data_IF_942290682747
#
_entry.id   IF_942290682747
#
_cell.length_a   1.000
_cell.length_b   1.000
_cell.length_c   1.000
_cell.angle_alpha   90.00
_cell.angle_beta   90.00
_cell.angle_gamma   90.00
#
_symmetry.space_group_name_H-M   'P 1'
#
loop_
_entity.id
_entity.type
_entity.pdbx_description
1 polymer ?
#
# COMPACT_ATOMS: atom_id res chain seq x y z
N UNK A 1 27.75 -53.44 -31.94
CA UNK A 1 26.24 -53.20 -30.95
C UNK A 1 27.06 -53.21 -29.60
N UNK A 2 26.95 -51.96 -29.36
CA UNK A 2 27.28 -51.04 -28.12
C UNK A 2 26.36 -50.39 -27.36
N UNK A 3 25.48 -50.56 -26.32
CA UNK A 3 24.67 -50.29 -25.64
C UNK A 3 25.18 -49.56 -24.65
N UNK A 4 24.87 -48.07 -24.47
CA UNK A 4 25.37 -47.12 -23.71
C UNK A 4 23.98 -47.07 -22.51
N UNK A 5 24.36 -47.40 -21.43
CA UNK A 5 23.68 -47.10 -20.38
C UNK A 5 23.95 -45.57 -19.72
N UNK A 6 22.30 -45.07 -19.31
CA UNK A 6 21.93 -43.77 -19.55
C UNK A 6 21.99 -44.21 -17.41
N UNK A 7 22.87 -43.29 -16.66
CA UNK A 7 22.71 -43.21 -15.47
C UNK A 7 21.62 -41.92 -15.69
N UNK A 8 20.51 -42.04 -14.43
CA UNK A 8 20.15 -40.76 -13.96
C UNK A 8 20.41 -40.69 -12.96
N UNK A 9 21.26 -39.61 -13.16
CA UNK A 9 21.50 -38.24 -12.24
C UNK A 9 21.37 -38.09 -11.35
N UNK A 10 20.99 -38.14 -10.06
CA UNK A 10 19.96 -37.82 -8.60
C UNK A 10 20.21 -36.58 -8.48
N UNK A 11 19.61 -35.42 -9.14
CA UNK A 11 19.52 -34.06 -8.57
C UNK A 11 19.26 -34.22 -7.01
N UNK A 12 19.83 -34.40 -6.26
CA UNK A 12 19.10 -34.16 -4.32
C UNK A 12 19.63 -32.50 -4.49
N UNK A 13 18.05 -32.05 -4.56
CA UNK A 13 18.19 -30.34 -4.38
C UNK A 13 17.92 -30.49 -2.78
N UNK A 14 19.27 -30.02 -1.94
CA UNK A 14 18.99 -29.86 -0.81
C UNK A 14 18.33 -28.17 -0.50
N UNK A 15 17.09 -28.37 -0.62
CA UNK A 15 16.54 -27.49 0.21
C UNK A 15 16.86 -27.42 1.48
N UNK A 16 17.77 -26.07 1.57
CA UNK A 16 18.06 -25.61 2.88
C UNK A 16 16.34 -25.14 3.41
N UNK A 17 15.97 -25.58 4.47
CA UNK A 17 14.71 -24.53 4.85
C UNK A 17 15.00 -23.26 5.32
N UNK A 18 14.57 -22.33 4.30
CA UNK A 18 14.76 -20.79 4.74
C UNK A 18 13.88 -20.83 5.62
N UNK A 19 14.73 -20.56 7.10
CA UNK A 19 13.51 -20.22 8.09
C UNK A 19 12.73 -18.89 8.14
N UNK A 20 11.80 -18.81 7.28
CA UNK A 20 10.76 -17.66 7.32
C UNK A 20 10.08 -17.00 8.57
N UNK A 21 11.19 -16.17 9.07
CA UNK A 21 10.45 -15.81 10.67
C UNK A 21 9.29 -15.00 10.66
N UNK A 22 8.61 -15.26 11.55
CA UNK A 22 6.86 -14.67 11.77
C UNK A 22 6.74 -13.32 11.35
N UNK A 23 6.59 -12.38 10.71
CA UNK A 23 5.91 -11.44 10.34
C UNK A 23 6.79 -10.49 10.76
N UNK A 24 7.78 -10.01 11.50
CA UNK A 24 8.63 -8.86 11.75
C UNK A 24 10.10 -9.48 10.84
N UNK A 25 10.31 -8.36 10.10
CA UNK A 25 11.13 -8.35 8.51
C UNK A 25 12.46 -8.67 9.28
N UNK A 26 13.13 -10.03 8.88
CA UNK A 26 14.24 -10.83 9.36
C UNK A 26 15.43 -10.18 9.09
N UNK A 27 15.28 -8.82 7.54
CA UNK A 27 16.03 -8.59 6.50
C UNK A 27 16.67 -6.76 6.52
N UNK A 28 17.53 -6.71 7.26
CA UNK A 28 18.38 -5.22 7.24
C UNK A 28 17.79 -4.47 6.09
N UNK A 29 17.86 -3.26 6.03
CA UNK A 29 17.03 -2.64 4.85
C UNK A 29 17.17 -1.18 5.35
N UNK A 30 17.88 -0.35 4.58
CA UNK A 30 18.22 1.14 4.44
C UNK A 30 17.99 1.15 3.16
N UNK A 31 17.17 2.49 2.65
CA UNK A 31 16.95 2.82 1.28
C UNK A 31 16.09 4.26 1.13
N UNK A 32 16.09 5.04 0.92
CA UNK A 32 15.28 6.49 0.15
C UNK A 32 14.43 5.98 -1.17
N UNK A 33 13.16 6.36 -0.29
CA UNK A 33 11.65 6.15 -1.85
C UNK A 33 11.55 7.29 -2.20
N UNK A 34 11.15 8.11 -3.22
CA UNK A 34 10.63 9.31 -3.60
C UNK A 34 9.09 8.73 -4.71
N UNK A 35 8.04 9.37 -4.18
CA UNK A 35 7.20 9.16 -5.47
C UNK A 35 6.30 9.92 -5.64
N UNK A 36 5.82 10.49 -7.17
CA UNK A 36 5.11 11.60 -7.22
C UNK A 36 3.86 11.45 -8.20
N UNK A 37 2.99 11.89 -8.71
CA UNK A 37 1.84 11.53 -9.40
C UNK A 37 1.22 12.82 -9.78
N UNK A 38 1.47 13.53 -10.96
CA UNK A 38 0.92 14.29 -11.59
C UNK A 38 0.23 14.00 -13.09
N UNK A 39 -1.19 14.77 -11.97
CA UNK A 39 -2.61 14.64 -13.73
C UNK A 39 -2.18 15.82 -14.26
N UNK A 40 -2.37 15.41 -15.62
CA UNK A 40 -2.37 16.38 -16.53
C UNK A 40 -3.62 17.26 -17.23
N UNK A 41 -4.63 16.53 -16.61
CA UNK A 41 -6.15 17.45 -16.79
C UNK A 41 -6.60 18.06 -15.29
N UNK A 42 -7.26 18.90 -15.48
CA UNK A 42 -7.91 19.46 -14.15
C UNK A 42 -6.73 19.69 -13.06
N UNK A 43 -7.68 20.31 -11.59
CA UNK A 43 -6.54 20.39 -10.54
C UNK A 43 -7.08 19.29 -9.52
N UNK A 44 -5.78 18.97 -9.35
CA UNK A 44 -5.78 17.48 -8.39
C UNK A 44 -5.11 17.77 -6.86
N UNK A 45 -5.50 17.26 -5.84
CA UNK A 45 -4.53 17.82 -4.43
C UNK A 45 -3.07 16.93 -4.88
N UNK A 46 -1.63 17.70 -4.69
CA UNK A 46 -0.67 17.16 -4.37
C UNK A 46 -0.13 15.79 -4.09
N UNK A 47 0.02 14.91 -5.08
CA UNK A 47 -0.02 13.36 -4.39
C UNK A 47 1.88 12.94 -4.66
N UNK A 48 2.28 12.88 -3.93
CA UNK A 48 4.00 12.45 -3.68
C UNK A 48 4.39 12.23 -2.26
N UNK A 49 5.19 11.70 -2.23
CA UNK A 49 6.10 11.40 -1.27
C UNK A 49 7.28 11.33 -1.25
N UNK A 50 8.55 11.33 0.42
CA UNK A 50 9.57 11.04 0.11
C UNK A 50 10.17 10.84 1.82
N UNK A 51 10.79 9.68 1.76
CA UNK A 51 10.78 8.82 3.30
C UNK A 51 12.32 7.95 2.70
N UNK A 52 13.04 8.25 4.01
CA UNK A 52 13.69 6.86 4.42
C UNK A 52 13.27 5.99 5.13
N UNK A 53 13.67 4.63 4.80
CA UNK A 53 13.75 3.40 5.05
C UNK A 53 14.65 2.62 6.25
N UNK A 54 14.51 2.26 7.36
CA UNK A 54 15.51 1.47 8.28
C UNK A 54 14.90 0.25 8.85
N UNK A 55 15.32 -0.55 8.87
CA UNK A 55 15.36 -1.90 9.44
C UNK A 55 16.19 -2.86 9.83
N UNK A 56 16.56 -2.56 10.90
CA UNK A 56 17.57 -3.20 11.84
C UNK A 56 17.24 -4.47 12.38
N UNK A 57 17.56 -5.58 11.83
CA UNK A 57 17.43 -6.95 13.08
C UNK A 57 18.47 -6.89 13.74
N UNK A 58 18.35 -7.55 14.94
CA UNK A 58 19.34 -7.96 16.16
C UNK A 58 19.70 -6.52 16.27
N UNK A 59 18.54 -5.81 16.60
CA UNK A 59 18.77 -4.66 16.88
C UNK A 59 19.10 -4.71 18.93
N UNK A 60 20.10 -4.08 19.20
CA UNK A 60 20.71 -3.80 20.63
C UNK A 60 20.66 -5.52 21.06
N UNK A 61 20.31 -6.43 20.72
CA UNK A 61 20.25 -8.18 21.33
C UNK A 61 19.62 -8.76 20.06
N UNK A 62 19.40 -10.20 20.13
CA UNK A 62 19.25 -11.01 18.79
C UNK A 62 18.06 -11.13 18.48
N UNK A 63 17.05 -10.79 19.14
CA UNK A 63 15.81 -10.94 18.85
C UNK A 63 15.25 -9.22 19.04
N UNK A 64 15.52 -8.80 19.22
CA UNK A 64 14.83 -7.08 18.89
C UNK A 64 15.25 -6.60 17.79
N UNK A 65 14.14 -6.60 17.02
CA UNK A 65 13.98 -5.35 15.00
C UNK A 65 13.26 -4.05 15.67
N UNK A 66 14.31 -3.28 15.10
CA UNK A 66 13.87 -2.18 15.11
C UNK A 66 13.88 -1.28 13.43
N UNK A 67 12.41 -0.93 13.48
CA UNK A 67 11.99 -0.22 12.48
C UNK A 67 11.53 0.99 12.09
N UNK A 68 12.69 2.37 11.52
CA UNK A 68 12.49 3.45 11.42
C UNK A 68 11.29 3.80 9.73
N UNK A 69 10.66 4.33 9.83
CA UNK A 69 10.22 5.17 8.45
C UNK A 69 10.25 6.67 8.71
N UNK A 70 10.65 7.20 8.19
CA UNK A 70 11.09 9.13 8.52
C UNK A 70 10.64 9.64 7.06
N UNK A 71 9.63 10.72 6.59
CA UNK A 71 9.21 11.42 5.89
C UNK A 71 9.39 13.01 6.80
N UNK A 72 9.54 13.88 5.89
CA UNK A 72 9.42 15.44 6.14
C UNK A 72 8.58 15.77 7.20
N UNK A 73 7.36 15.30 7.16
CA UNK A 73 6.31 15.65 8.07
C UNK A 73 6.18 14.75 8.90
N UNK A 74 6.17 13.46 8.78
CA UNK A 74 6.01 12.09 9.49
C UNK A 74 6.86 11.18 9.68
N UNK A 75 6.67 10.47 10.92
CA UNK A 75 7.91 9.56 11.54
C UNK A 75 6.44 8.52 12.06
N UNK A 76 7.09 6.81 11.66
CA UNK A 76 6.66 5.50 11.93
C UNK A 76 7.71 4.61 12.56
N UNK A 77 7.99 4.39 13.37
CA UNK A 77 8.57 3.47 14.47
C UNK A 77 7.84 2.33 15.39
N UNK A 78 8.41 1.20 14.81
CA UNK A 78 8.26 -0.34 15.28
C UNK A 78 9.31 -0.85 16.69
N UNK A 79 8.93 -1.42 17.21
CA UNK A 79 10.14 -2.13 18.02
C UNK A 79 9.45 -3.61 18.76
N UNK A 80 10.35 -4.46 16.93
CA UNK A 80 9.83 -5.68 17.08
C UNK A 80 10.61 -6.81 18.14
N UNK A 81 9.75 -7.62 18.70
CA UNK A 81 10.23 -8.61 19.78
C UNK A 81 9.95 -9.92 18.97
N UNK A 82 10.83 -10.56 18.19
CA UNK A 82 11.04 -11.84 17.86
C UNK A 82 10.71 -12.96 18.80
N UNK A 83 9.81 -14.00 18.85
CA UNK A 83 9.00 -14.94 19.72
C UNK A 83 8.69 -14.21 21.25
N UNK A 84 8.63 -12.69 20.90
CA UNK A 84 7.94 -12.26 22.46
C UNK A 84 6.84 -13.54 23.23
N UNK A 85 6.14 -13.84 22.35
CA UNK A 85 4.67 -14.70 23.24
C UNK A 85 5.38 -16.29 22.80
N UNK A 86 6.37 -17.15 22.57
CA UNK A 86 6.68 -18.05 22.19
C UNK A 86 7.29 -18.72 20.74
N UNK A 87 8.32 -19.16 20.20
CA UNK A 87 8.25 -19.60 19.54
C UNK A 87 7.65 -19.16 17.92
N UNK A 88 6.60 -18.89 17.63
CA UNK A 88 5.83 -18.72 16.49
C UNK A 88 5.04 -17.54 17.03
N UNK A 89 5.51 -16.74 18.03
CA UNK A 89 4.31 -15.80 17.88
C UNK A 89 5.55 -14.31 18.46
N UNK A 90 5.02 -13.50 17.64
CA UNK A 90 6.32 -11.99 17.25
C UNK A 90 5.01 -10.96 18.27
N UNK A 91 6.04 -10.02 18.71
CA UNK A 91 5.28 -9.01 19.15
C UNK A 91 5.71 -7.80 18.75
N UNK A 92 5.06 -6.67 18.72
CA UNK A 92 5.55 -4.98 18.13
C UNK A 92 4.68 -4.49 19.01
N UNK A 93 5.45 -2.96 19.64
CA UNK A 93 4.90 -1.93 19.81
C UNK A 93 5.28 -0.73 18.41
N UNK A 94 4.37 0.29 18.84
CA UNK A 94 4.74 1.00 17.03
C UNK A 94 4.14 2.73 17.95
N UNK A 95 5.03 3.72 17.33
CA UNK A 95 4.72 4.94 17.22
C UNK A 95 4.82 5.72 15.98
N UNK A 96 3.84 6.26 15.77
CA UNK A 96 3.74 7.28 14.33
C UNK A 96 3.19 8.34 14.77
N UNK A 97 3.52 9.43 13.83
CA UNK A 97 2.46 10.61 13.45
C UNK A 97 3.43 11.76 12.85
N UNK A 98 2.57 12.53 12.98
CA UNK A 98 2.97 13.83 11.74
C UNK A 98 2.32 14.83 11.76
N UNK A 99 2.92 15.77 10.62
CA UNK A 99 1.75 17.01 9.88
C UNK A 99 1.08 16.40 9.15
N UNK A 100 0.06 16.56 8.18
CA UNK A 100 -0.90 16.59 6.96
C UNK A 100 -1.39 14.95 7.32
N UNK A 101 -0.93 14.19 8.22
CA UNK A 101 -1.06 12.91 8.20
C UNK A 101 -2.68 12.35 8.15
N UNK A 102 -3.63 13.34 8.56
CA UNK A 102 -5.36 12.71 8.91
C UNK A 102 -6.00 13.96 7.58
N UNK A 103 -5.34 14.67 7.03
CA UNK A 103 -5.74 15.58 5.92
C UNK A 103 -6.47 15.08 4.95
N UNK A 104 -7.54 15.69 5.11
CA UNK A 104 -8.83 15.23 3.86
C UNK A 104 -8.72 15.81 3.02
N UNK A 105 -8.49 15.65 1.63
CA UNK A 105 -8.85 16.05 0.16
C UNK A 105 -10.08 15.55 -0.36
N UNK A 106 -11.28 16.55 -0.36
CA UNK A 106 -12.71 16.77 -1.36
C UNK A 106 -12.43 16.29 -2.63
N UNK A 107 -12.99 15.64 -3.42
CA UNK A 107 -12.97 14.90 -4.52
C UNK A 107 -14.24 14.56 -5.12
N UNK A 108 -15.11 15.28 -6.13
CA UNK A 108 -16.33 14.61 -6.50
C UNK A 108 -16.42 15.06 -7.70
N UNK A 109 -16.84 14.19 -8.19
CA UNK A 109 -17.27 13.61 -10.07
C UNK A 109 -16.06 14.71 -10.79
N UNK A 110 -14.78 14.28 -10.31
CA UNK A 110 -13.46 14.42 -10.36
C UNK A 110 -13.03 16.05 -10.60
N UNK A 111 -13.56 16.52 -9.22
CA UNK A 111 -13.29 17.71 -9.69
C UNK A 111 -12.68 18.34 -7.81
N UNK A 112 -11.13 18.65 -7.59
CA UNK A 112 -10.90 18.67 -6.34
C UNK A 112 -11.57 19.72 -5.63
N UNK A 113 -12.12 19.61 -4.45
CA UNK A 113 -13.00 20.64 -3.98
C UNK A 113 -12.35 21.22 -2.89
N UNK A 114 -11.46 22.37 -3.13
CA UNK A 114 -9.94 22.95 -2.20
C UNK A 114 -10.91 23.81 -0.80
N UNK A 115 -12.11 24.13 -1.21
CA UNK A 115 -13.32 24.79 -0.46
C UNK A 115 -13.46 23.89 0.76
N UNK A 116 -13.72 22.90 0.78
CA UNK A 116 -14.26 21.61 1.64
C UNK A 116 -13.16 20.72 2.28
N UNK A 117 -12.02 21.16 1.69
CA UNK A 117 -10.92 20.24 2.54
C UNK A 117 -10.39 20.90 3.61
N UNK A 118 -8.95 19.77 4.21
CA UNK A 118 -8.60 20.61 5.39
C UNK A 118 -7.30 19.72 5.84
N UNK A 119 -6.89 20.20 6.33
CA UNK A 119 -5.61 19.82 6.86
C UNK A 119 -5.63 18.96 8.45
N UNK A 120 -4.76 17.33 8.51
CA UNK A 120 -5.06 17.07 9.65
C UNK A 120 -3.50 16.28 10.37
N UNK A 121 -3.24 16.93 11.34
CA UNK A 121 -2.57 15.81 11.70
C UNK A 121 -2.60 15.50 13.49
N UNK A 122 -1.64 13.89 13.21
CA UNK A 122 -2.02 13.10 14.07
C UNK A 122 -1.16 12.15 14.57
N UNK A 123 -0.78 12.00 15.67
CA UNK A 123 0.00 10.78 16.45
C UNK A 123 -1.39 9.49 17.18
N UNK A 124 0.06 8.15 16.48
CA UNK A 124 -0.39 7.24 17.20
C UNK A 124 0.72 6.09 18.10
N UNK A 125 0.11 5.33 18.83
CA UNK A 125 0.95 4.05 19.83
C UNK A 125 -0.06 3.32 19.43
N UNK A 126 0.50 2.04 18.99
CA UNK A 126 0.21 0.67 18.76
C UNK A 126 0.62 -0.30 19.40
N UNK A 127 0.31 -1.55 19.35
CA UNK A 127 0.18 -2.78 19.80
C UNK A 127 0.08 -3.88 18.75
N UNK A 128 0.94 -4.56 17.97
CA UNK A 128 1.18 -5.79 17.54
C UNK A 128 1.11 -7.13 17.91
N UNK A 129 0.63 -8.19 17.34
CA UNK A 129 0.78 -9.75 17.59
C UNK A 129 0.92 -10.82 16.30
N UNK A 130 1.62 -11.34 16.24
CA UNK A 130 1.63 -11.70 14.55
C UNK A 130 2.09 -13.13 14.99
N UNK A 131 1.25 -14.10 14.61
CA UNK A 131 1.34 -15.87 14.94
C UNK A 131 1.43 -16.31 13.46
N UNK A 132 2.68 -17.23 13.49
CA UNK A 132 2.44 -18.50 12.69
C UNK A 132 1.77 -19.63 12.72
N UNK A 133 0.72 -20.20 11.53
CA UNK A 133 0.17 -21.55 12.29
C UNK A 133 1.07 -22.41 12.13
N UNK A 134 1.50 -22.38 11.45
CA UNK A 134 2.46 -23.52 10.33
C UNK A 134 3.79 -23.32 10.19
N UNK A 135 4.51 -23.46 10.76
CA UNK A 135 5.99 -23.44 10.79
C UNK A 135 6.48 -23.97 10.02
N UNK A 136 6.16 -25.05 10.11
CA UNK A 136 7.11 -26.16 8.80
C UNK A 136 6.56 -26.16 7.42
N UNK A 137 5.74 -24.96 7.23
CA UNK A 137 5.06 -25.20 6.05
C UNK A 137 5.74 -24.23 5.03
N UNK A 138 6.26 -24.52 4.15
CA UNK A 138 7.02 -23.75 2.77
C UNK A 138 5.99 -22.02 2.84
N UNK A 139 4.76 -22.36 2.80
CA UNK A 139 3.71 -21.48 2.23
C UNK A 139 3.20 -20.75 4.06
N UNK A 140 3.93 -19.44 4.27
CA UNK A 140 3.48 -19.30 5.28
C UNK A 140 1.55 -19.08 6.15
N UNK A 141 1.12 -19.62 7.27
CA UNK A 141 0.26 -19.07 7.30
C UNK A 141 -0.09 -17.89 8.91
N UNK A 142 -0.37 -16.84 8.58
CA UNK A 142 0.04 -16.24 9.56
C UNK A 142 -1.46 -15.25 10.09
N UNK A 143 -1.24 -15.32 12.04
CA UNK A 143 -2.70 -14.01 12.17
C UNK A 143 -1.81 -13.04 12.58
N UNK A 144 -2.74 -11.67 12.13
CA UNK A 144 -2.18 -10.82 12.84
C UNK A 144 -3.14 -10.22 13.55
N UNK A 145 -2.31 -9.43 14.64
CA UNK A 145 -3.78 -8.47 15.56
C UNK A 145 -2.54 -7.18 15.68
N UNK A 146 -3.73 -6.28 15.64
CA UNK A 146 -3.31 -4.65 16.04
C UNK A 146 -3.84 -3.82 16.65
N UNK A 147 -3.93 -3.74 17.74
CA UNK A 147 -4.49 -2.47 18.56
C UNK A 147 -3.60 -1.49 18.03
N UNK A 148 -4.43 -0.05 18.22
CA UNK A 148 -4.26 0.93 18.27
C UNK A 148 -4.79 2.21 18.84
N UNK A 149 -4.42 3.30 19.49
CA UNK A 149 -4.70 4.48 19.89
C UNK A 149 -4.31 5.68 19.01
N UNK A 150 -5.24 6.36 18.08
CA UNK A 150 -4.85 7.59 17.45
C UNK A 150 -5.41 9.14 18.06
N UNK A 151 -4.48 9.53 17.93
CA UNK A 151 -5.32 11.44 18.25
C UNK A 151 -4.76 11.88 17.01
N UNK A 152 -6.09 12.60 16.69
CA UNK A 152 -6.20 13.40 15.44
C UNK A 152 -6.90 15.09 15.59
N UNK A 153 -5.93 15.95 14.99
CA UNK A 153 -6.02 17.87 15.15
C UNK A 153 -6.65 17.84 14.01
N UNK A 154 -7.75 18.81 13.43
CA UNK A 154 -8.48 19.19 12.04
C UNK A 154 -7.99 20.58 12.43
N UNK A 155 -7.42 21.40 11.01
CA UNK A 155 -7.82 22.71 10.86
C UNK A 155 -7.78 23.46 9.24
N UNK A 156 -8.44 24.14 9.31
CA UNK A 156 -8.80 24.60 8.01
C UNK A 156 -7.42 25.26 7.27
N UNK A 157 -7.07 25.24 5.94
CA UNK A 157 -6.11 25.38 5.47
C UNK A 157 -5.92 26.68 3.99
N UNK A 158 -5.60 27.68 4.07
CA UNK A 158 -5.71 28.45 3.33
C UNK A 158 -6.81 28.74 2.12
N UNK A 159 -7.48 27.43 1.64
CA UNK A 159 -8.25 27.38 0.66
C UNK A 159 -9.52 26.85 1.13
N UNK A 160 -9.58 26.78 2.10
CA UNK A 160 -10.42 25.88 2.98
C UNK A 160 -11.85 27.42 2.83
N UNK A 161 -13.04 26.84 2.73
CA UNK A 161 -14.31 28.03 2.93
C UNK A 161 -14.34 28.46 4.45
N UNK A 162 -14.55 29.90 4.57
CA UNK A 162 -14.02 30.52 5.75
C UNK A 162 -14.94 29.95 6.78
N UNK A 163 -16.80 29.42 6.29
CA UNK A 163 -17.63 29.18 6.43
C UNK A 163 -17.88 27.59 6.61
N UNK A 164 -16.81 26.74 6.26
CA UNK A 164 -16.69 25.07 6.30
C UNK A 164 -16.14 24.78 7.68
N UNK A 165 -16.28 24.23 8.38
CA UNK A 165 -16.23 23.44 9.91
C UNK A 165 -15.47 22.35 9.55
N UNK A 166 -14.08 22.10 9.75
CA UNK A 166 -13.69 20.56 9.72
C UNK A 166 -13.72 19.98 11.20
N UNK A 167 -13.53 18.72 11.21
CA UNK A 167 -13.85 17.90 12.58
C UNK A 167 -13.48 18.55 13.25
N UNK A 168 -14.19 18.21 15.03
CA UNK A 168 -13.52 18.51 16.26
C UNK A 168 -12.25 17.79 15.74
N UNK A 169 -11.16 18.15 16.64
CA UNK A 169 -10.24 17.18 17.36
C UNK A 169 -10.98 15.68 18.34
N UNK A 170 -10.37 14.77 17.86
CA UNK A 170 -10.30 13.53 19.00
C UNK A 170 -9.97 12.63 18.96
N UNK A 171 -9.82 11.45 19.42
CA UNK A 171 -9.23 10.11 19.73
C UNK A 171 -9.81 9.22 18.91
N UNK A 172 -9.60 8.04 18.10
CA UNK A 172 -10.25 6.86 17.76
C UNK A 172 -9.29 6.02 18.42
N UNK A 173 -10.44 4.91 18.46
CA UNK A 173 -9.15 3.45 18.78
C UNK A 173 -9.58 2.65 17.81
N UNK A 174 -8.74 1.71 17.19
CA UNK A 174 -8.80 1.08 16.39
C UNK A 174 -8.30 -0.48 16.49
N UNK A 175 -9.01 -2.09 16.18
CA UNK A 175 -8.39 -2.82 15.95
C UNK A 175 -8.40 -3.18 14.54
N UNK A 176 -6.84 -4.08 14.08
CA UNK A 176 -7.56 -4.62 12.89
C UNK A 176 -6.83 -5.77 13.05
N UNK A 177 -7.38 -7.21 12.42
CA UNK A 177 -7.02 -7.79 12.84
C UNK A 177 -7.25 -9.09 10.96
N UNK A 178 -6.09 -9.94 10.91
CA UNK A 178 -6.08 -10.45 9.69
C UNK A 178 -5.31 -12.18 9.64
N UNK A 179 -6.21 -13.01 8.42
CA UNK A 179 -5.19 -14.29 8.18
C UNK A 179 -4.38 -13.77 6.73
N UNK A 180 -3.25 -14.19 6.31
CA UNK A 180 -2.75 -13.99 5.34
C UNK A 180 -1.62 -15.44 5.49
N UNK A 181 -2.08 -16.09 4.11
CA UNK A 181 -1.60 -17.07 3.95
C UNK A 181 -0.51 -16.92 2.67
N UNK A 182 0.69 -17.08 2.58
CA UNK A 182 1.89 -16.82 1.76
C UNK A 182 2.32 -15.58 1.51
N UNK A 183 2.69 -14.96 0.64
CA UNK A 183 3.51 -13.60 0.95
C UNK A 183 4.09 -13.25 -0.46
N UNK A 184 4.95 -12.06 -1.07
CA UNK A 184 5.09 -11.75 -2.03
C UNK A 184 6.45 -10.72 -1.72
N UNK A 185 7.67 -11.45 -1.94
CA UNK A 185 8.71 -11.08 -1.48
C UNK A 185 8.89 -9.53 -2.74
N UNK A 186 9.27 -9.01 -2.19
CA UNK A 186 9.17 -7.50 -3.08
C UNK A 186 10.45 -7.99 -3.83
N UNK A 187 10.64 -9.10 -4.81
CA UNK A 187 11.85 -9.05 -5.77
C UNK A 187 11.04 -8.83 -6.95
N UNK A 188 11.44 -8.20 -8.34
CA UNK A 188 11.11 -7.70 -9.76
C UNK A 188 10.57 -8.60 -10.07
N UNK A 189 11.19 -9.77 -10.51
CA UNK A 189 10.94 -10.77 -10.71
C UNK A 189 10.72 -12.38 -10.24
N UNK A 190 9.85 -12.78 -9.22
CA UNK A 190 9.65 -13.62 -8.24
C UNK A 190 9.45 -15.14 -9.33
N UNK A 191 9.86 -16.22 -9.06
CA UNK A 191 9.69 -17.42 -10.35
C UNK A 191 8.10 -17.59 -10.01
N UNK A 192 7.76 -17.87 -8.80
CA UNK A 192 6.59 -17.57 -8.59
C UNK A 192 5.88 -17.32 -6.96
N UNK A 193 4.92 -16.31 -7.18
CA UNK A 193 4.60 -15.83 -5.60
C UNK A 193 3.08 -15.50 -5.65
N UNK A 194 2.17 -16.25 -4.71
CA UNK A 194 1.02 -15.52 -4.18
C UNK A 194 0.75 -15.21 -2.60
N UNK A 195 -0.22 -14.58 -2.78
CA UNK A 195 -0.64 -14.21 -1.48
C UNK A 195 -2.19 -14.25 -1.51
N UNK A 196 -2.60 -14.69 -0.32
CA UNK A 196 -4.52 -14.71 0.10
C UNK A 196 -4.29 -14.02 1.41
N UNK A 197 -5.07 -12.78 1.20
CA UNK A 197 -5.34 -12.33 3.24
C UNK A 197 -7.06 -11.77 2.82
N UNK A 198 -7.37 -11.99 4.43
CA UNK A 198 -8.71 -11.28 4.67
C UNK A 198 -8.51 -10.83 5.88
N UNK A 199 -9.18 -9.62 5.65
CA UNK A 199 -9.04 -8.50 7.17
C UNK A 199 -10.18 -8.22 7.31
N UNK A 200 -9.73 -7.66 9.06
CA UNK A 200 -10.90 -6.68 9.63
C UNK A 200 -10.73 -5.72 10.32
N UNK A 201 -10.86 -4.51 10.46
CA UNK A 201 -10.66 -3.41 11.17
C UNK A 201 -11.50 -2.74 11.53
N UNK A 202 -12.39 -2.88 12.78
CA UNK A 202 -13.12 -2.08 13.56
C UNK A 202 -12.30 -0.75 14.50
N UNK A 203 -13.24 0.58 14.22
CA UNK A 203 -12.79 1.67 14.62
C UNK A 203 -13.40 2.39 15.36
N UNK A 204 -12.93 3.07 16.68
CA UNK A 204 -14.43 3.72 17.88
C UNK A 204 -13.50 5.21 17.87
N UNK A 205 -14.48 6.26 17.44
CA UNK A 205 -14.07 7.49 17.90
C UNK A 205 -15.02 8.08 19.18
N UNK A 206 -14.20 9.05 19.48
CA UNK A 206 -14.73 9.74 21.01
C UNK A 206 -15.57 10.97 20.31
N UNK A 207 -15.29 11.32 18.86
CA UNK A 207 -16.06 12.36 18.68
C UNK A 207 -17.09 11.56 17.16
N UNK A 208 -17.87 11.52 17.25
CA UNK A 208 -19.04 11.61 16.19
C UNK A 208 -19.61 12.83 15.28
N UNK A 209 -19.22 13.84 16.15
CA UNK A 209 -19.48 14.87 15.76
C UNK A 209 -20.36 15.81 14.51
N UNK A 210 -20.98 16.60 13.85
CA UNK A 210 -21.34 17.26 12.74
C UNK A 210 -20.30 18.29 11.97
N UNK A 211 -19.59 18.05 10.76
CA UNK A 211 -19.05 18.87 10.32
C UNK A 211 -19.27 19.57 9.20
N UNK A 212 -18.53 19.93 8.38
CA UNK A 212 -18.91 20.89 7.07
C UNK A 212 -19.82 22.40 7.11
N UNK A 213 -20.20 22.54 5.99
CA UNK A 213 -21.03 23.76 6.06
C UNK A 213 -22.44 23.21 6.98
N UNK A 214 -22.72 24.00 7.86
CA UNK A 214 -23.97 24.12 8.92
C UNK A 214 -24.01 22.44 9.15
N UNK A 215 -22.92 21.51 9.53
CA UNK A 215 -22.73 20.19 9.87
C UNK A 215 -23.32 19.27 8.60
N UNK A 216 -23.13 19.71 7.41
CA UNK A 216 -23.86 19.09 6.90
C UNK A 216 -23.51 17.83 6.55
N UNK A 217 -22.80 17.36 7.32
CA UNK A 217 -21.43 15.99 7.12
C UNK A 217 -21.40 15.49 8.85
N UNK A 218 -21.73 14.18 8.78
CA UNK A 218 -21.25 13.63 10.29
C UNK A 218 -20.07 12.38 9.95
N UNK A 219 -19.43 12.25 11.64
CA UNK A 219 -18.29 11.82 11.62
C UNK A 219 -19.31 10.51 12.35
N UNK A 220 -19.02 8.94 11.90
CA UNK A 220 -19.45 7.76 12.79
C UNK A 220 -18.44 7.49 13.92
N UNK A 221 -19.27 7.23 14.75
CA UNK A 221 -18.52 6.55 16.45
C UNK A 221 -18.09 5.33 15.76
N UNK A 222 -18.84 4.45 15.16
CA UNK A 222 -18.04 3.25 15.21
C UNK A 222 -18.18 3.17 13.26
N UNK A 223 -16.73 2.16 13.15
CA UNK A 223 -17.32 1.83 12.01
C UNK A 223 -16.17 0.62 11.56
N UNK A 224 -16.68 -0.20 10.69
CA UNK A 224 -16.50 -1.12 10.50
C UNK A 224 -15.85 -1.45 8.94
N UNK A 225 -14.89 -2.04 8.66
CA UNK A 225 -14.58 -2.71 7.14
C UNK A 225 -13.95 -3.26 7.33
N UNK A 226 -14.10 -4.67 6.50
CA UNK A 226 -13.72 -5.80 5.89
C UNK A 226 -13.06 -5.72 4.47
N UNK A 227 -11.85 -6.43 3.81
CA UNK A 227 -11.66 -6.61 2.82
C UNK A 227 -10.72 -8.14 2.85
N UNK A 228 -10.48 -8.81 1.61
CA UNK A 228 -9.35 -9.61 0.88
C UNK A 228 -8.47 -8.93 -0.19
N UNK A 229 -7.58 -9.80 -0.34
CA UNK A 229 -6.62 -9.64 -1.45
C UNK A 229 -5.99 -11.00 -1.46
N UNK A 230 -6.32 -11.48 -3.01
CA UNK A 230 -5.63 -12.22 -3.58
C UNK A 230 -4.57 -12.10 -4.53
N UNK A 231 -3.42 -12.15 -4.49
CA UNK A 231 -2.21 -11.89 -5.31
C UNK A 231 -1.19 -13.03 -5.86
N UNK A 232 -1.34 -12.83 -7.46
CA UNK A 232 -0.05 -13.78 -7.71
C UNK A 232 0.97 -12.88 -8.83
N UNK A 233 2.07 -13.22 -8.73
CA UNK A 233 3.17 -12.88 -9.90
C UNK A 233 3.70 -14.33 -10.06
N UNK A 234 3.79 -14.24 -11.60
CA UNK A 234 4.81 -15.34 -12.19
C UNK A 234 5.80 -14.94 -13.13
N UNK A 235 7.27 -15.30 -12.94
CA UNK A 235 8.49 -14.91 -13.86
C UNK A 235 8.09 -16.03 -15.00
N UNK A 236 8.81 -15.86 -16.30
CA UNK A 236 8.45 -16.66 -17.20
C UNK A 236 10.31 -17.06 -17.02
N UNK A 237 10.67 -18.15 -17.15
CA UNK A 237 12.29 -18.98 -17.33
C UNK A 237 12.57 -18.57 -18.53
N UNK A 238 13.90 -18.01 -18.75
CA UNK A 238 14.57 -17.91 -19.73
C UNK A 238 13.49 -16.48 -20.55
N UNK A 239 12.82 -16.03 -21.47
CA UNK A 239 12.86 -14.76 -20.88
C UNK A 239 12.90 -13.51 -20.13
N UNK A 240 12.39 -13.98 -18.91
CA UNK A 240 12.28 -13.01 -17.45
C UNK A 240 11.46 -12.21 -17.92
N UNK A 241 10.05 -12.70 -18.57
CA UNK A 241 9.53 -11.91 -18.54
C UNK A 241 8.00 -12.21 -17.13
N UNK A 242 7.59 -10.95 -16.27
CA UNK A 242 6.93 -11.17 -15.50
C UNK A 242 5.62 -10.40 -15.73
N UNK A 243 4.49 -11.38 -15.05
CA UNK A 243 2.90 -11.22 -15.07
C UNK A 243 2.90 -11.11 -13.74
N UNK A 244 1.99 -10.27 -13.49
CA UNK A 244 1.09 -9.86 -11.72
C UNK A 244 -0.40 -10.16 -12.10
N UNK A 245 -0.79 -10.47 -11.32
CA UNK A 245 -2.73 -10.34 -11.05
C UNK A 245 -2.92 -10.10 -9.35
N UNK A 246 -3.66 -8.77 -9.04
CA UNK A 246 -4.08 -8.86 -8.05
C UNK A 246 -5.52 -8.53 -7.94
N UNK A 247 -6.26 -9.10 -7.19
CA UNK A 247 -7.79 -8.74 -6.73
C UNK A 247 -7.76 -8.53 -5.34
N UNK A 248 -8.90 -7.65 -5.22
CA UNK A 248 -8.77 -6.95 -3.62
C UNK A 248 -10.31 -6.50 -4.14
N UNK A 249 -11.00 -7.14 -2.89
CA UNK A 249 -12.24 -6.70 -2.72
C UNK A 249 -12.49 -5.80 -0.94
N UNK A 250 -13.30 -5.01 -0.80
CA UNK A 250 -14.00 -4.63 0.27
C UNK A 250 -14.71 -3.82 0.88
N UNK A 251 -15.49 -4.23 2.06
CA UNK A 251 -17.33 -3.68 2.25
C UNK A 251 -16.80 -2.84 3.43
N UNK A 252 -17.68 -1.89 4.04
CA UNK A 252 -17.80 -1.17 5.00
C UNK A 252 -19.10 -0.84 5.53
N UNK A 253 -18.83 -1.18 6.91
CA UNK A 253 -20.30 -0.61 7.48
C UNK A 253 -20.35 0.48 8.75
N UNK A 254 -20.84 1.49 8.45
CA UNK A 254 -21.11 3.05 9.25
C UNK A 254 -20.01 3.54 8.86
N UNK A 255 -19.33 3.48 7.38
CA UNK A 255 -18.14 4.16 7.05
C UNK A 255 -18.49 5.87 6.75
N UNK A 256 -17.79 6.30 7.19
CA UNK A 256 -17.99 8.18 6.12
C UNK A 256 -16.28 8.56 5.41
N UNK A 257 -16.56 9.66 5.34
CA UNK A 257 -15.56 10.17 4.72
C UNK A 257 -14.20 10.25 5.07
N UNK A 258 -13.65 10.10 6.24
CA UNK A 258 -12.42 9.86 6.76
C UNK A 258 -12.51 8.06 6.64
N UNK A 259 -13.13 7.21 7.06
CA UNK A 259 -13.21 6.04 7.07
C UNK A 259 -13.31 5.21 5.22
N UNK A 260 -13.71 5.96 4.93
CA UNK A 260 -14.45 4.74 3.54
C UNK A 260 -12.93 4.62 3.09
N UNK A 261 -13.40 4.02 1.82
CA UNK A 261 -12.09 3.08 1.09
C UNK A 261 -12.01 4.42 -0.16
N UNK A 262 -10.59 4.12 -0.42
CA UNK A 262 -10.04 5.46 -1.52
C UNK A 262 -9.85 5.08 -2.74
N UNK A 263 -9.65 4.77 -3.97
CA UNK A 263 -8.98 4.46 -4.78
C UNK A 263 -8.72 5.31 -5.32
N UNK A 264 -7.52 5.44 -6.21
CA UNK A 264 -7.44 6.15 -7.12
C UNK A 264 -6.17 6.47 -7.31
N UNK A 265 -5.44 6.89 -8.41
CA UNK A 265 -3.75 7.52 -8.43
C UNK A 265 -2.56 5.99 -8.80
N UNK A 266 -1.61 6.46 -8.63
CA UNK A 266 -0.10 5.09 -9.27
C UNK A 266 0.10 5.11 -7.88
N UNK A 267 0.44 5.87 -6.92
CA UNK A 267 1.67 5.46 -5.89
C UNK A 267 0.47 4.21 -4.88
N UNK A 268 1.86 3.55 -4.74
CA UNK A 268 1.63 2.39 -4.27
C UNK A 268 1.85 2.30 -2.89
N UNK A 269 2.39 3.00 -2.30
CA UNK A 269 2.98 3.18 -1.08
C UNK A 269 2.11 2.83 -0.01
N UNK A 270 1.58 3.29 0.21
CA UNK A 270 0.89 3.64 1.54
C UNK A 270 -0.25 2.71 2.07
N UNK A 271 -0.51 1.73 1.59
CA UNK A 271 -1.47 0.53 2.20
C UNK A 271 -1.05 -0.64 2.17
N UNK A 272 -1.46 -1.58 3.13
CA UNK A 272 -0.85 -2.86 2.84
C UNK A 272 -1.43 -3.83 1.41
N UNK A 273 -2.79 -3.15 0.83
CA UNK A 273 -2.91 -3.36 -0.63
C UNK A 273 -3.74 -1.71 -1.52
N UNK A 274 -2.93 -1.22 -2.10
CA UNK A 274 -2.93 -0.09 -2.76
C UNK A 274 -4.13 -0.37 -3.70
N UNK A 275 -5.04 0.89 -3.64
CA UNK A 275 -6.47 0.60 -4.38
C UNK A 275 -5.85 1.95 -5.56
N UNK A 276 -4.96 1.14 -6.28
CA UNK A 276 -4.29 2.37 -7.13
C UNK A 276 -5.26 1.68 -8.70
N UNK A 277 -5.61 2.96 -8.89
CA UNK A 277 -6.12 3.23 -10.26
C UNK A 277 -5.75 4.15 -11.47
N UNK A 278 -4.51 3.45 -12.67
CA UNK A 278 -3.91 4.08 -13.32
C UNK A 278 -5.00 5.52 -14.17
N UNK A 279 -4.45 6.72 -14.11
CA UNK A 279 -4.87 7.92 -14.36
C UNK A 279 -6.18 8.77 -13.49
N UNK A 280 -5.87 8.59 -12.72
CA UNK A 280 -7.20 9.20 -11.87
C UNK A 280 -6.34 9.60 -10.76
N UNK A 281 -6.59 10.85 -10.02
CA UNK A 281 -6.09 11.36 -9.35
C UNK A 281 -6.15 10.20 -7.51
N UNK A 282 -5.02 10.51 -6.63
CA UNK A 282 -4.43 9.90 -6.02
C UNK A 282 -5.73 9.75 -5.03
N UNK A 283 -6.47 8.86 -4.30
CA UNK A 283 -7.58 9.00 -3.86
C UNK A 283 -8.58 9.80 -4.03
N UNK A 284 -8.90 9.60 -5.27
CA UNK A 284 -10.02 10.27 -6.15
C UNK A 284 -11.45 9.85 -5.74
N UNK A 285 -11.50 8.09 -5.23
CA UNK A 285 -12.83 7.72 -5.32
C UNK A 285 -12.90 7.38 -4.28
N UNK A 286 -13.93 7.41 -3.29
CA UNK A 286 -14.77 7.29 -2.19
C UNK A 286 -15.73 6.03 -2.04
N UNK A 287 -15.34 4.83 -1.54
CA UNK A 287 -16.03 3.68 -1.52
C UNK A 287 -16.57 3.00 -0.58
N UNK A 288 -17.62 2.63 -0.31
CA UNK A 288 -18.42 2.25 0.78
C UNK A 288 -18.37 0.43 0.50
N UNK A 289 -18.07 0.23 -1.01
CA UNK A 289 -17.90 -1.07 -1.35
C UNK A 289 -17.06 -1.19 -2.52
N UNK A 290 -16.29 -2.25 -2.77
CA UNK A 290 -15.68 -2.11 -4.18
C UNK A 290 -15.38 -3.26 -4.10
N UNK A 291 -14.81 -3.65 -5.74
CA UNK A 291 -14.15 -4.95 -6.14
C UNK A 291 -12.83 -4.10 -7.19
N UNK A 292 -11.57 -4.76 -6.98
CA UNK A 292 -11.04 -3.71 -8.08
C UNK A 292 -9.82 -5.06 -8.11
N UNK A 293 -9.37 -5.07 -9.68
CA UNK A 293 -8.48 -5.63 -10.36
C UNK A 293 -7.23 -5.14 -10.94
N UNK A 294 -6.11 -5.59 -10.72
CA UNK A 294 -5.03 -4.98 -11.06
C UNK A 294 -4.43 -5.84 -11.49
N UNK A 295 -3.44 -5.74 -12.95
CA UNK A 295 -2.79 -6.61 -13.93
C UNK A 295 -1.61 -5.45 -14.04
N UNK A 296 -0.31 -5.99 -14.02
CA UNK A 296 0.89 -5.68 -14.53
C UNK A 296 1.56 -7.12 -15.50
N UNK A 297 2.42 -6.18 -16.21
CA UNK A 297 2.85 -6.89 -17.48
C UNK A 297 4.67 -6.19 -17.60
N UNK A 298 5.72 -6.79 -17.01
CA UNK A 298 6.67 -6.65 -16.79
C UNK A 298 7.97 -7.23 -17.68
N UNK A 299 8.79 -6.56 -18.75
CA UNK A 299 9.05 -6.97 -20.11
C UNK A 299 10.41 -6.05 -20.23
N UNK A 300 11.33 -7.47 -19.77
CA UNK A 300 12.72 -6.70 -20.03
C UNK A 300 13.32 -6.63 -21.52
N UNK A 301 13.94 -4.99 -21.23
CA UNK A 301 14.13 -4.77 -22.84
C UNK A 301 15.87 -4.86 -22.83
N UNK A 302 16.50 -5.23 -22.14
CA UNK A 302 17.88 -5.69 -21.95
C UNK A 302 18.28 -7.12 -21.40
N UNK A 303 19.22 -7.48 -22.18
CA UNK A 303 19.99 -9.00 -21.47
C UNK A 303 20.16 -8.82 -19.59
N UNK A 304 20.55 -7.79 -19.52
CA UNK A 304 20.92 -7.82 -18.04
C UNK A 304 19.56 -6.91 -17.35
N UNK A 305 18.30 -7.12 -17.80
CA UNK A 305 17.18 -6.30 -17.08
C UNK A 305 17.07 -5.06 -16.11
N UNK A 306 18.52 -4.37 -16.96
CA UNK A 306 18.56 -2.63 -16.51
C UNK A 306 17.35 -2.14 -16.89
N UNK A 307 17.15 -1.99 -18.08
CA UNK A 307 15.50 -1.46 -18.98
C UNK A 307 14.53 -2.63 -18.81
N UNK A 308 13.67 -2.06 -18.42
CA UNK A 308 12.31 -2.90 -18.47
C UNK A 308 10.94 -1.77 -18.92
N UNK A 309 9.94 -2.22 -19.70
CA UNK A 309 8.81 -1.66 -19.93
C UNK A 309 7.53 -2.52 -18.74
N UNK A 310 6.88 -1.85 -18.42
CA UNK A 310 6.06 -1.92 -17.47
C UNK A 310 4.85 -1.60 -18.46
N UNK A 311 3.87 -2.95 -18.58
CA UNK A 311 2.30 -2.29 -18.75
C UNK A 311 1.71 -2.61 -17.58
N UNK A 312 0.69 -1.77 -17.44
CA UNK A 312 -0.40 -2.06 -16.14
C UNK A 312 -2.21 -1.30 -16.85
N UNK A 313 -2.70 -2.29 -15.70
CA UNK A 313 -4.46 -1.64 -15.99
C UNK A 313 -4.83 -2.23 -14.93
N UNK A 314 -5.97 -1.56 -14.79
CA UNK A 314 -6.73 -1.53 -13.45
C UNK A 314 -8.05 -1.38 -13.45
N UNK A 315 -9.12 -2.28 -13.35
CA UNK A 315 -10.41 -2.07 -13.40
C UNK A 315 -11.46 -2.33 -12.25
N UNK A 316 -12.56 -1.21 -11.26
CA UNK A 316 -12.79 -1.32 -10.75
C UNK A 316 -14.22 -1.44 -10.81
N UNK A 317 -15.15 -1.93 -9.77
CA UNK A 317 -16.72 -1.76 -9.61
C UNK A 317 -16.55 -1.41 -7.95
N UNK A 318 -17.32 -0.21 -7.65
CA UNK A 318 -17.95 0.56 -6.70
C UNK A 318 -19.16 0.80 -6.38
N UNK A 319 -19.30 0.64 -5.24
CA UNK A 319 -20.43 1.07 -4.51
C UNK A 319 -20.04 2.65 -3.68
N UNK A 320 -20.48 3.67 -4.06
CA UNK A 320 -19.67 5.09 -3.87
C UNK A 320 -20.02 5.43 -2.21
N UNK A 321 -19.79 5.49 -1.34
CA UNK A 321 -19.85 6.79 -0.49
C UNK A 321 -21.03 7.72 -0.45
N UNK A 322 -22.23 7.30 -0.18
CA UNK A 322 -23.23 8.75 0.45
C UNK A 322 -22.81 10.10 -0.26
N UNK A 323 -22.78 10.69 -1.25
CA UNK A 323 -22.29 12.14 -1.95
C UNK A 323 -21.21 12.67 -2.33
N UNK A 324 -20.29 10.93 -3.03
CA UNK A 324 -19.36 11.13 -3.30
C UNK A 324 -19.69 10.29 -5.07
N UNK A 325 -20.99 9.89 -5.44
CA UNK A 325 -21.49 9.14 -6.38
C UNK A 325 -20.43 9.86 -8.06
N UNK A 326 -20.36 9.05 -8.52
CA UNK A 326 -20.02 9.61 -9.77
C UNK A 326 -20.83 8.30 -11.21
N UNK A 327 -20.99 8.76 -12.22
CA UNK A 327 -21.56 8.40 -13.48
C UNK A 327 -20.95 6.93 -13.78
N UNK A 328 -21.89 6.26 -13.33
CA UNK A 328 -21.06 4.57 -13.43
C UNK A 328 -20.56 4.16 -12.17
N UNK A 329 -20.70 2.62 -12.19
CA UNK A 329 -20.12 1.89 -10.74
C UNK A 329 -18.87 1.60 -11.30
N UNK A 330 -18.33 0.85 -12.84
CA UNK A 330 -17.39 0.71 -13.36
C UNK A 330 -16.35 1.77 -14.21
N UNK A 331 -14.73 1.40 -13.21
CA UNK A 331 -14.06 2.54 -14.10
C UNK A 331 -12.92 1.60 -14.03
N UNK A 332 -12.18 2.41 -14.60
CA UNK A 332 -10.68 1.53 -15.51
C UNK A 332 -9.84 2.64 -16.09
N UNK A 333 -8.46 2.47 -15.98
CA UNK A 333 -7.17 2.82 -16.31
C UNK A 333 -6.21 1.75 -16.62
N UNK A 334 -5.23 1.76 -17.83
CA UNK A 334 -4.16 2.30 -18.44
C UNK A 334 -3.05 2.39 -17.72
N UNK A 335 -1.82 1.89 -18.14
CA UNK A 335 -0.54 2.82 -18.14
C UNK A 335 0.27 1.66 -18.64
N UNK A 336 1.46 2.29 -19.08
CA UNK A 336 3.00 1.99 -19.54
C UNK A 336 3.77 2.80 -18.99
N UNK A 337 5.07 2.38 -19.06
CA UNK A 337 6.58 2.78 -17.68
C UNK A 337 7.51 2.48 -18.39
N UNK A 338 8.52 2.81 -18.40
CA UNK A 338 9.86 2.17 -18.01
C UNK A 338 10.41 2.67 -17.16
N UNK A 339 11.12 1.59 -16.57
CA UNK A 339 11.79 0.83 -15.33
C UNK A 339 13.66 1.10 -16.11
N UNK A 340 14.34 2.22 -15.11
CA UNK A 340 15.62 1.24 -15.32
C UNK A 340 16.35 1.19 -13.91
N UNK A 341 17.18 0.47 -13.40
CA UNK A 341 18.29 -0.43 -12.92
C UNK A 341 19.66 0.00 -12.95
N UNK A 342 20.00 0.39 -11.63
CA UNK A 342 21.45 0.68 -12.07
C UNK A 342 22.46 -0.69 -11.79
N UNK A 343 23.61 -0.70 -12.42
CA UNK A 343 24.74 -2.17 -12.57
C UNK A 343 24.64 -2.55 -11.13
N UNK A 344 24.51 -2.24 -9.93
CA UNK A 344 24.72 -1.73 -8.56
C UNK A 344 23.44 -2.18 -8.07
N UNK A 345 22.44 -2.24 -8.58
CA UNK A 345 20.69 -2.38 -8.07
C UNK A 345 20.57 -1.34 -7.20
N UNK A 346 21.59 -0.31 -6.51
CA UNK A 346 21.86 0.88 -5.68
C UNK A 346 20.42 1.71 -6.10
N UNK A 347 20.09 2.04 -7.50
CA UNK A 347 19.63 3.28 -7.70
C UNK A 347 18.10 2.06 -8.63
N UNK A 348 16.73 2.72 -8.67
CA UNK A 348 16.17 1.80 -9.41
C UNK A 348 15.15 3.38 -9.18
N UNK A 349 14.12 3.66 -10.71
CA UNK A 349 13.49 4.77 -11.23
C UNK A 349 12.84 4.16 -12.43
N UNK A 350 11.23 4.57 -11.83
CA UNK A 350 9.89 4.16 -12.93
C UNK A 350 9.67 5.35 -13.30
N UNK A 351 9.34 5.67 -14.93
CA UNK A 351 8.55 6.60 -15.10
C UNK A 351 7.25 6.34 -15.91
N UNK A 352 6.26 6.24 -15.54
CA UNK A 352 4.44 6.08 -16.06
C UNK A 352 4.02 7.23 -16.79
N UNK A 353 3.40 6.70 -17.56
CA UNK A 353 2.15 7.31 -18.11
C UNK A 353 1.01 6.73 -17.96
N UNK A 354 -0.28 7.26 -17.62
CA UNK A 354 -1.25 6.13 -17.39
C UNK A 354 -2.71 7.29 -17.52
N UNK A 355 -3.37 6.30 -18.12
CA UNK A 355 -4.53 7.00 -18.63
C UNK A 355 -6.04 6.26 -17.76
N UNK A 356 -6.62 7.08 -17.57
CA UNK A 356 -8.11 6.45 -16.53
C UNK A 356 -9.31 6.75 -17.46
N UNK A 357 -9.24 5.36 -18.38
CA UNK A 357 -11.04 5.64 -19.21
C UNK A 357 -11.91 6.24 -18.86
N UNK A 358 -12.55 5.72 -17.54
CA UNK A 358 -13.57 6.58 -17.40
C UNK A 358 -13.65 7.55 -15.95
N UNK A 359 -12.30 8.01 -16.02
CA UNK A 359 -11.73 9.28 -15.21
C UNK A 359 -12.95 10.42 -15.88
N UNK A 360 -13.43 10.85 -15.00
CA UNK A 360 -14.47 12.32 -15.51
C UNK A 360 -13.44 13.49 -14.84
N UNK A 361 -13.79 14.42 -16.13
CA UNK A 361 -12.79 15.81 -15.75
C UNK A 361 -13.76 16.43 -16.29
N UNK A 362 -13.59 18.43 -16.24
CA UNK A 362 -13.99 19.28 -16.83
C UNK A 362 -14.03 19.38 -18.63
N UNK A 363 -13.48 18.72 -19.06
CA UNK A 363 -13.38 18.63 -20.24
C UNK A 363 -13.93 17.39 -21.30
N UNK A 364 -14.18 16.61 -20.27
CA UNK A 364 -14.82 15.49 -20.40
C UNK A 364 -14.74 14.19 -19.91
N UNK A 365 -15.19 12.91 -20.25
CA UNK A 365 -14.46 11.43 -19.75
C UNK A 365 -13.19 10.96 -20.37
N UNK A 366 -12.15 10.63 -19.37
CA UNK A 366 -10.68 10.08 -19.87
C UNK A 366 -9.61 11.42 -19.46
N UNK A 367 -8.55 10.72 -18.61
CA UNK A 367 -7.94 11.75 -17.95
C UNK A 367 -6.35 10.77 -17.93
N UNK A 368 -5.42 12.08 -18.00
CA UNK A 368 -3.96 11.65 -18.49
C UNK A 368 -3.59 12.05 -17.04
N UNK A 369 -1.99 11.08 -16.75
CA UNK A 369 -1.26 10.97 -15.57
C UNK A 369 0.23 10.67 -16.02
N UNK A 370 1.36 11.36 -15.35
CA UNK A 370 2.24 10.99 -15.08
C UNK A 370 2.85 10.50 -14.04
N UNK A 371 3.47 9.76 -13.27
CA UNK A 371 4.04 9.14 -12.42
C UNK A 371 5.77 8.79 -12.44
N UNK A 372 6.50 9.42 -11.22
CA UNK A 372 7.43 8.60 -10.82
C UNK A 372 7.67 8.28 -9.65
N UNK A 373 8.81 7.04 -9.83
CA UNK A 373 8.87 6.74 -8.39
C UNK A 373 10.66 6.35 -8.35
N UNK A 374 10.82 6.80 -7.68
CA UNK A 374 12.69 6.77 -7.41
C UNK A 374 12.92 6.11 -5.95
N UNK A 375 13.82 4.42 -6.01
CA UNK A 375 14.24 3.97 -4.88
C UNK A 375 15.93 3.99 -4.78
N UNK A 376 16.29 4.35 -4.34
CA UNK A 376 17.66 4.14 -3.73
C UNK A 376 18.17 3.24 -2.08
N UNK A 377 18.77 2.31 -2.78
CA UNK A 377 19.45 0.85 -1.57
C UNK A 377 20.34 1.39 -1.17
N UNK A 378 20.69 1.98 0.16
CA UNK A 378 21.83 2.44 0.33
C UNK A 378 22.32 1.31 1.25
N UNK A 379 22.21 0.46 1.52
CA UNK A 379 22.98 -1.14 2.28
C UNK A 379 22.82 -1.97 0.45
N UNK A 380 23.61 -1.93 0.10
CA UNK A 380 23.50 -2.95 -1.41
C UNK A 380 23.50 -4.46 -1.59
N UNK A 381 23.07 -5.10 -0.41
CA UNK A 381 23.41 -6.64 -0.18
C UNK A 381 22.59 -7.36 -0.80
N UNK A 382 21.01 -7.34 -0.84
CA UNK A 382 20.41 -8.01 -2.01
C UNK A 382 19.36 -7.21 -2.55
N UNK A 383 19.31 -7.31 -3.67
CA UNK A 383 17.93 -7.07 -4.50
C UNK A 383 16.61 -6.54 -3.87
N UNK A 384 16.46 -5.61 -2.87
CA UNK A 384 14.74 -5.33 -2.50
C UNK A 384 14.03 -5.19 -3.78
N UNK A 385 13.22 -5.90 -4.52
CA UNK A 385 12.63 -5.45 -5.67
C UNK A 385 11.64 -4.90 -5.04
N UNK A 386 11.78 -3.73 -6.45
CA UNK A 386 10.93 -2.57 -6.45
C UNK A 386 9.92 -2.93 -7.60
N UNK A 387 8.74 -3.03 -7.68
CA UNK A 387 7.34 -3.64 -8.34
C UNK A 387 6.61 -2.53 -7.61
N UNK A 388 6.13 -1.76 -8.20
CA UNK A 388 5.18 -0.46 -8.76
C UNK A 388 3.57 -1.78 -8.10
N UNK A 389 3.55 -2.70 -8.94
CA UNK A 389 2.18 -3.36 -8.32
C UNK A 389 2.82 -4.45 -7.22
N UNK A 390 3.47 -4.25 -6.57
CA UNK A 390 3.27 -5.30 -5.15
C UNK A 390 4.29 -4.74 -4.25
N UNK A 391 3.51 -3.64 -3.85
CA UNK A 391 4.14 -2.83 -2.09
C UNK A 391 4.61 -4.50 -1.64
N UNK A 392 6.07 -3.94 -1.05
CA UNK A 392 6.45 -5.10 -0.43
C UNK A 392 5.90 -5.18 1.35
N UNK A 393 6.05 -5.80 2.07
CA UNK A 393 5.80 -5.97 3.59
C UNK A 393 5.66 -5.04 4.24
N UNK A 394 5.32 -3.99 3.52
CA UNK A 394 5.44 -2.09 4.19
C UNK A 394 4.51 -2.73 5.65
N UNK A 395 4.39 -2.25 6.58
CA UNK A 395 3.51 -2.46 7.82
C UNK A 395 4.03 -1.45 8.24
N UNK A 396 2.96 -0.82 8.47
CA UNK A 396 2.85 0.54 9.34
C UNK A 396 2.86 2.04 8.17
N UNK A 397 2.86 1.83 7.16
CA UNK A 397 2.63 2.99 5.93
C UNK A 397 0.77 3.07 6.35
N UNK A 398 0.09 2.33 6.38
CA UNK A 398 -1.26 2.78 6.42
C UNK A 398 -1.99 4.28 6.68
N UNK A 399 -0.64 4.79 7.34
CA UNK A 399 -0.83 5.94 7.79
C UNK A 399 -0.57 7.31 7.09
N UNK A 400 0.43 6.64 6.23
CA UNK A 400 1.07 8.08 5.59
C UNK A 400 -0.16 8.85 4.61
N UNK A 401 -0.63 8.50 4.02
CA UNK A 401 -1.69 8.69 3.17
C UNK A 401 -3.30 8.39 3.35
N UNK A 402 -3.60 7.14 3.58
CA UNK A 402 -4.52 6.51 3.35
C UNK A 402 -5.76 5.73 4.55
N UNK A 403 -6.48 6.66 5.10
CA UNK A 403 -7.76 5.81 6.02
C UNK A 403 -8.89 6.52 4.63
#
# INVERSE_FOLDING_TARGET
>A
MRRRFFHPIHWLAVFLPVIVSAQIDPVKRDLIQLGYNQPLEGRAPVAGYAYYYHNEPDFLRTNLTWRLALAPVYVDSELGLVHGLGPQTDVAIGLAGGGFADGHNEIRAGKFIQAESFDGHGGEISGSIYHRFNPQSEIPLNLILRGAAHYSTYERNDNTAANFQPPADGADFSVRTGLRWGGIEPTLFPALAMELSLWYEGQIRTDDGAYGFNGDRQLESVSHLFWGSAALSYTLPGSRQNFSVRFIAGASVDADRLSAYRLGGFLPLVAEYPLSLPGYYFQELSARQFALVNASYLLPLTKNERWNLELNAATACIDYLAGTEQPGNWVSGVGAGIMYRSPTDRFKVIVTYAYGIDAIRSSGRGANSLGILLQIDLEPTRSTGFNPAQPGRWRGWNWLFGR
#
